data_IF_276978470321
#
_entry.id   IF_276978470321
#
_cell.length_a   1.000
_cell.length_b   1.000
_cell.length_c   1.000
_cell.angle_alpha   90.00
_cell.angle_beta   90.00
_cell.angle_gamma   90.00
#
_symmetry.space_group_name_H-M   'P 1'
#
loop_
_entity.id
_entity.type
_entity.pdbx_description
1 polymer ?
#
# COMPACT_ATOMS: atom_id res chain seq x y z
N UNK A 1 -25.12 -8.97 -6.31
CA UNK A 1 -23.82 -9.43 -7.32
C UNK A 1 -23.07 -9.53 -5.68
N UNK A 2 -21.84 -10.69 -5.88
CA UNK A 2 -20.46 -10.88 -4.63
C UNK A 2 -20.33 -9.67 -4.60
N UNK A 3 -19.95 -8.92 -3.41
CA UNK A 3 -18.89 -8.21 -3.50
C UNK A 3 -17.20 -8.62 -3.93
N UNK A 4 -16.42 -7.48 -4.56
CA UNK A 4 -15.63 -8.18 -5.16
C UNK A 4 -14.31 -7.88 -3.94
N UNK A 5 -13.44 -8.81 -3.39
CA UNK A 5 -12.09 -8.50 -2.48
C UNK A 5 -11.21 -7.13 -3.13
N UNK A 6 -11.27 -6.60 -2.59
CA UNK A 6 -10.06 -5.35 -2.70
C UNK A 6 -8.39 -5.71 -2.10
N UNK A 7 -7.67 -5.78 -2.93
CA UNK A 7 -6.22 -5.81 -2.81
C UNK A 7 -5.56 -4.41 -2.43
N UNK A 8 -4.92 -4.17 -2.02
CA UNK A 8 -3.76 -3.17 -1.67
C UNK A 8 -2.11 -3.34 -1.64
N UNK A 9 -1.92 -2.90 -2.96
CA UNK A 9 -0.51 -3.45 -3.75
C UNK A 9 0.78 -2.79 -2.62
N UNK A 10 1.33 -3.38 -1.71
CA UNK A 10 2.05 -2.31 -1.15
C UNK A 10 3.80 -3.15 -1.64
N UNK A 11 4.47 -1.92 -2.54
CA UNK A 11 5.76 -2.62 -3.17
C UNK A 11 6.39 -1.11 -3.61
N UNK A 12 7.67 -1.58 -3.46
CA UNK A 12 8.75 -0.03 -3.94
C UNK A 12 7.92 0.73 -5.44
N UNK A 13 8.42 1.40 -5.54
CA UNK A 13 8.04 2.40 -6.69
C UNK A 13 8.91 3.39 -6.97
N UNK A 14 10.07 3.39 -6.78
CA UNK A 14 11.23 3.93 -7.13
C UNK A 14 11.43 4.05 -8.87
N UNK A 15 11.70 3.32 -9.14
CA UNK A 15 11.97 2.61 -10.90
C UNK A 15 11.01 2.34 -11.88
N UNK A 16 10.99 3.14 -12.75
CA UNK A 16 10.29 1.96 -14.46
C UNK A 16 10.24 0.92 -14.52
N UNK A 17 11.35 -0.13 -13.51
CA UNK A 17 11.10 -1.37 -13.62
C UNK A 17 10.21 -1.94 -12.37
N UNK A 18 10.33 -1.43 -11.38
CA UNK A 18 9.28 -1.65 -10.26
C UNK A 18 7.82 -1.17 -10.42
N UNK A 19 7.66 -0.08 -10.82
CA UNK A 19 6.08 0.24 -11.21
C UNK A 19 5.38 -1.00 -12.59
N UNK A 20 6.38 -1.11 -13.72
CA UNK A 20 5.83 -2.14 -14.34
C UNK A 20 5.98 -3.51 -13.65
N UNK A 21 6.36 -3.72 -13.10
CA UNK A 21 6.36 -5.00 -12.23
C UNK A 21 4.70 -5.18 -11.44
N UNK A 22 4.71 -3.81 -10.65
CA UNK A 22 3.75 -4.29 -10.22
C UNK A 22 2.19 -3.25 -10.82
N UNK A 23 2.28 -2.57 -12.06
CA UNK A 23 1.27 -2.84 -12.85
C UNK A 23 0.52 -3.90 -13.36
N UNK A 24 1.70 -4.82 -13.99
CA UNK A 24 1.44 -6.38 -14.28
C UNK A 24 0.82 -7.16 -13.83
N UNK A 25 1.38 -7.39 -12.37
CA UNK A 25 1.08 -7.77 -11.32
C UNK A 25 -0.56 -7.74 -10.72
N UNK A 26 -0.81 -6.42 -10.56
CA UNK A 26 -2.09 -5.82 -10.36
C UNK A 26 -2.95 -6.38 -11.54
N UNK A 27 -2.39 -5.80 -12.45
CA UNK A 27 -3.72 -6.54 -13.79
C UNK A 27 -4.44 -8.23 -13.89
N UNK A 28 -3.20 -8.76 -13.63
CA UNK A 28 -3.29 -10.36 -13.15
C UNK A 28 -4.10 -10.83 -12.30
N UNK A 29 -4.25 -9.89 -11.19
CA UNK A 29 -4.84 -10.01 -10.10
C UNK A 29 -6.17 -9.62 -10.27
N UNK A 30 -6.39 -8.48 -10.98
CA UNK A 30 -7.99 -7.72 -11.60
C UNK A 30 -8.79 -8.61 -12.70
N UNK A 31 -7.67 -9.34 -13.26
CA UNK A 31 -8.13 -10.23 -14.49
C UNK A 31 -8.80 -11.79 -13.83
N UNK A 32 -8.64 -11.97 -12.86
CA UNK A 32 -8.80 -12.93 -11.29
C UNK A 32 -10.19 -12.53 -10.75
N UNK A 33 -10.44 -11.25 -11.04
CA UNK A 33 -11.84 -10.70 -10.42
C UNK A 33 -11.52 -9.75 -9.15
N UNK A 34 -10.23 -9.90 -8.67
CA UNK A 34 -10.09 -8.71 -7.99
C UNK A 34 -10.08 -7.04 -8.02
N UNK A 35 -10.26 -6.43 -7.03
CA UNK A 35 -9.95 -4.72 -7.02
C UNK A 35 -8.75 -4.35 -6.60
N UNK A 36 -8.17 -4.02 -7.41
CA UNK A 36 -6.58 -3.09 -6.44
C UNK A 36 -6.40 -1.98 -6.75
N UNK A 37 -5.98 -1.36 -5.45
CA UNK A 37 -5.45 -0.10 -4.80
C UNK A 37 -4.17 -0.01 -5.35
N UNK A 38 -3.64 0.41 -6.20
CA UNK A 38 -2.30 0.37 -6.50
C UNK A 38 -1.36 1.64 -6.25
N UNK A 39 -0.60 2.19 -5.32
CA UNK A 39 -0.35 3.76 -4.69
C UNK A 39 0.63 4.22 -5.78
N UNK A 40 1.48 3.80 -6.73
CA UNK A 40 1.60 4.55 -7.69
C UNK A 40 0.10 4.96 -9.42
N UNK A 41 -0.48 4.62 -9.30
CA UNK A 41 -1.56 4.61 -10.21
C UNK A 41 -2.42 6.00 -9.13
N UNK A 42 -2.15 5.88 -8.26
CA UNK A 42 -2.85 6.89 -7.30
C UNK A 42 -1.81 8.31 -6.96
N UNK A 43 -0.42 8.06 -7.13
CA UNK A 43 0.65 8.49 -6.51
C UNK A 43 0.55 9.54 -7.76
N UNK A 44 0.43 9.07 -8.99
CA UNK A 44 1.16 10.44 -10.18
C UNK A 44 0.48 11.53 -10.15
N UNK A 45 -0.75 11.35 -9.29
CA UNK A 45 -1.67 12.71 -9.43
C UNK A 45 -1.20 13.74 -8.58
N UNK A 46 -0.35 13.21 -7.43
CA UNK A 46 0.16 14.17 -6.49
C UNK A 46 1.04 15.80 -7.31
N UNK A 47 1.44 15.49 -8.67
CA UNK A 47 2.03 16.38 -9.41
C UNK A 47 0.96 17.47 -9.36
N UNK A 48 -0.79 17.09 -9.39
CA UNK A 48 -1.09 18.21 -9.73
C UNK A 48 -1.87 18.90 -8.20
N UNK A 49 -1.74 18.59 -6.84
CA UNK A 49 -1.76 18.61 -5.60
C UNK A 49 -0.28 19.90 -5.35
N UNK A 50 0.62 19.74 -5.53
CA UNK A 50 1.91 20.28 -5.57
C UNK A 50 1.12 21.78 -6.00
N UNK A 51 0.50 21.87 -7.66
CA UNK A 51 0.62 23.16 -8.50
C UNK A 51 -0.60 24.06 -7.93
N UNK A 52 -1.39 23.50 -7.22
CA UNK A 52 -2.52 23.62 -6.21
C UNK A 52 -2.51 24.82 -5.06
N UNK A 53 -1.63 23.67 -4.10
CA UNK A 53 -0.56 24.34 -3.06
C UNK A 53 0.03 24.93 -3.03
N UNK A 54 0.98 25.55 -4.26
CA UNK A 54 2.00 26.47 -4.45
C UNK A 54 1.58 28.03 -4.37
N UNK A 55 -0.07 28.00 -4.35
CA UNK A 55 -0.78 29.53 -4.51
C UNK A 55 -1.22 29.87 -3.28
N UNK A 56 -1.29 28.52 -2.27
CA UNK A 56 -1.23 28.74 -0.90
C UNK A 56 -0.51 29.10 0.35
N UNK A 57 0.76 28.04 0.07
CA UNK A 57 1.23 27.46 1.04
C UNK A 57 3.09 27.72 0.74
N UNK A 58 3.68 27.91 1.94
CA UNK A 58 5.24 27.93 1.61
C UNK A 58 5.75 26.48 1.15
N UNK A 59 7.03 26.63 0.22
CA UNK A 59 7.47 25.14 -0.33
C UNK A 59 7.77 23.97 0.91
N UNK A 60 8.22 24.58 1.74
CA UNK A 60 8.26 23.70 3.24
C UNK A 60 7.15 23.55 3.64
N UNK A 61 5.81 24.06 3.90
CA UNK A 61 4.98 23.69 4.19
C UNK A 61 4.07 22.97 2.59
N UNK A 62 4.25 22.99 1.65
CA UNK A 62 4.19 22.09 0.55
C UNK A 62 4.42 20.58 0.47
N UNK A 63 5.96 20.59 0.84
CA UNK A 63 6.40 19.10 1.07
C UNK A 63 5.97 18.79 2.14
N UNK A 64 5.56 19.18 3.52
CA UNK A 64 4.84 18.90 4.73
C UNK A 64 3.80 18.09 3.99
N UNK A 65 2.76 19.10 3.91
CA UNK A 65 0.86 18.36 3.24
C UNK A 65 1.20 17.46 2.12
N UNK A 66 2.13 17.48 1.23
CA UNK A 66 2.58 16.27 0.30
C UNK A 66 2.27 14.75 0.48
N UNK A 67 3.53 14.78 2.13
CA UNK A 67 3.55 13.80 2.87
C UNK A 67 2.88 13.61 3.41
N UNK A 68 1.89 14.40 4.24
CA UNK A 68 0.72 14.02 5.04
C UNK A 68 -0.32 13.35 4.40
N UNK A 69 -0.55 13.85 3.29
CA UNK A 69 -1.89 13.54 2.11
C UNK A 69 -1.47 11.88 1.82
N UNK A 70 0.11 11.93 1.05
CA UNK A 70 0.08 10.77 0.82
C UNK A 70 0.03 9.66 2.17
N UNK A 71 0.91 10.03 3.26
CA UNK A 71 0.53 8.92 4.69
C UNK A 71 -0.70 8.75 4.51
N UNK A 72 -1.83 9.38 4.75
CA UNK A 72 -2.94 9.38 5.48
C UNK A 72 -3.75 8.74 4.29
N UNK A 73 -3.66 8.40 2.91
CA UNK A 73 -4.44 8.45 1.52
C UNK A 73 -3.55 6.70 1.91
N UNK A 74 -2.55 5.87 1.79
CA UNK A 74 -2.66 5.13 2.16
C UNK A 74 -2.94 4.23 3.45
N UNK A 75 -1.95 4.83 4.33
CA UNK A 75 -2.29 4.10 5.78
C UNK A 75 -4.04 3.94 6.25
N UNK A 76 -4.45 5.13 5.93
CA UNK A 76 -5.48 5.97 6.42
C UNK A 76 -6.61 5.74 5.73
N UNK A 77 -6.95 5.81 4.38
CA UNK A 77 -8.12 5.41 3.51
C UNK A 77 -7.83 4.18 2.78
N UNK A 78 -6.39 3.46 2.17
CA UNK A 78 -6.29 2.78 0.92
C UNK A 78 -6.76 1.03 2.23
N UNK A 79 -5.56 1.26 3.01
CA UNK A 79 -5.60 -0.01 4.13
C UNK A 79 -6.70 -0.72 4.57
N UNK A 80 -7.42 0.44 5.37
CA UNK A 80 -8.82 0.02 5.98
C UNK A 80 -10.13 -0.16 5.20
N UNK A 81 -9.51 0.28 4.09
CA UNK A 81 -10.61 -0.34 3.10
C UNK A 81 -10.57 -1.86 1.94
N UNK A 82 -9.15 -1.94 2.09
CA UNK A 82 -8.52 -3.48 1.42
C UNK A 82 -9.28 -4.63 2.46
N UNK A 83 -8.93 -5.80 1.64
CA UNK A 83 -9.90 -7.34 2.53
C UNK A 83 -8.31 -7.66 2.47
N UNK A 84 -7.12 -7.51 1.19
CA UNK A 84 -6.17 -8.01 1.55
C UNK A 84 -4.93 -6.91 1.27
N UNK A 85 -3.41 -7.16 2.08
CA UNK A 85 -2.75 -6.53 1.04
C UNK A 85 -1.56 -7.74 0.63
N UNK A 86 -1.55 -7.59 -0.86
CA UNK A 86 -0.31 -8.29 -1.20
C UNK A 86 1.07 -7.39 -1.52
N UNK A 87 1.97 -8.06 -0.71
CA UNK A 87 3.21 -7.09 -0.79
C UNK A 87 4.45 -7.30 -1.43
N UNK A 88 5.18 -6.79 -2.25
CA UNK A 88 6.50 -7.14 -2.46
C UNK A 88 7.61 -7.40 -1.81
N UNK A 89 8.57 -8.04 -1.24
CA UNK A 89 9.16 -8.16 0.08
C UNK A 89 10.88 -8.38 -0.85
N UNK A 90 10.79 -8.11 -2.34
CA UNK A 90 12.49 -7.88 -2.81
C UNK A 90 12.94 -6.96 -2.20
N UNK A 91 14.71 -7.11 -2.05
CA UNK A 91 15.26 -6.61 -1.51
C UNK A 91 16.34 -5.80 -2.42
N UNK A 92 16.64 -4.45 -2.17
CA UNK A 92 16.40 -3.95 -0.10
C UNK A 92 14.88 -3.42 -0.50
N UNK A 93 14.40 -3.69 0.79
CA UNK A 93 13.52 -3.53 1.10
C UNK A 93 13.19 -2.79 1.70
N UNK A 94 11.36 -1.59 0.99
CA UNK A 94 11.35 -0.31 1.21
C UNK A 94 10.45 -0.22 2.17
N UNK A 95 11.14 0.73 3.56
CA UNK A 95 10.72 1.10 4.62
C UNK A 95 8.97 1.49 4.46
N UNK A 96 8.53 2.19 3.44
CA UNK A 96 6.82 2.15 2.90
C UNK A 96 6.61 0.63 3.09
N UNK A 97 7.14 -0.02 2.59
CA UNK A 97 6.26 -1.38 2.29
C UNK A 97 6.27 -2.08 3.36
N UNK A 98 7.33 -1.77 4.55
CA UNK A 98 7.44 -2.36 5.68
C UNK A 98 6.15 -2.11 6.75
N UNK A 99 5.95 -0.61 6.81
CA UNK A 99 5.25 0.05 7.65
C UNK A 99 3.35 -0.31 7.26
N UNK A 100 3.32 -0.27 5.84
CA UNK A 100 2.17 -0.60 5.39
C UNK A 100 1.67 -2.02 5.58
N UNK A 101 2.22 -3.42 5.38
CA UNK A 101 2.09 -4.59 5.73
C UNK A 101 1.88 -4.60 7.24
N UNK A 102 2.74 -3.82 8.05
CA UNK A 102 2.09 -4.09 9.64
C UNK A 102 1.06 -2.64 9.94
N UNK A 103 0.67 -2.07 9.24
CA UNK A 103 -0.41 -1.04 9.66
C UNK A 103 -1.46 -1.76 9.12
N UNK A 104 -1.47 -2.87 8.07
CA UNK A 104 -2.42 -3.76 6.97
C UNK A 104 -2.39 -4.87 8.47
N UNK A 105 -1.94 -5.75 9.01
CA UNK A 105 -1.73 -6.85 10.32
C UNK A 105 -2.12 -6.41 11.38
N UNK A 106 -1.83 -5.15 11.74
CA UNK A 106 -2.57 -4.38 13.04
C UNK A 106 -4.11 -4.04 12.51
N UNK A 107 -4.36 -3.92 11.43
CA UNK A 107 -6.06 -3.76 11.46
C UNK A 107 -7.21 -4.95 10.80
N UNK A 108 -6.14 -6.18 11.31
CA UNK A 108 -6.56 -7.69 10.78
C UNK A 108 -6.53 -7.95 8.97
N UNK A 109 -5.89 -7.03 8.66
CA UNK A 109 -5.90 -7.54 7.29
C UNK A 109 -4.66 -8.91 7.07
N UNK A 110 -5.43 -9.28 5.52
CA UNK A 110 -4.84 -10.64 5.04
C UNK A 110 -3.89 -10.27 4.53
N UNK A 111 -2.29 -10.58 4.73
CA UNK A 111 -1.44 -10.04 4.45
C UNK A 111 -0.75 -11.10 3.30
N UNK A 112 -0.34 -11.00 2.09
CA UNK A 112 0.26 -12.19 1.46
C UNK A 112 1.46 -11.41 0.95
N UNK A 113 2.79 -11.92 1.45
CA UNK A 113 4.07 -11.28 1.32
C UNK A 113 4.87 -12.10 0.24
N UNK A 114 5.49 -12.32 -0.97
CA UNK A 114 5.78 -12.64 -1.54
C UNK A 114 7.31 -11.87 -2.02
N UNK A 115 8.03 -12.94 -2.47
CA UNK A 115 10.08 -12.29 -3.07
C UNK A 115 10.14 -13.49 -4.09
N UNK A 116 10.79 -12.33 -5.28
CA UNK A 116 10.78 -13.52 -6.93
C UNK A 116 13.09 -13.17 -6.97
N UNK A 117 13.65 -12.98 -5.43
CA UNK A 117 15.09 -12.68 -5.78
C UNK A 117 15.57 -13.67 -6.44
N UNK A 118 15.92 -13.58 -7.68
CA UNK A 118 16.60 -14.89 -8.85
C UNK A 118 17.90 -15.50 -8.19
N UNK A 119 18.32 -14.83 -6.84
CA UNK A 119 19.49 -15.06 -6.20
C UNK A 119 19.10 -16.48 -5.23
N UNK A 120 17.77 -16.32 -4.79
CA UNK A 120 17.22 -17.34 -3.44
C UNK A 120 17.58 -18.91 -4.07
N UNK A 121 18.07 -19.84 -3.31
CA UNK A 121 18.93 -19.72 -2.60
C UNK A 121 20.34 -19.35 -2.11
N UNK A 122 20.72 -18.43 -2.79
CA UNK A 122 22.46 -18.64 -2.48
C UNK A 122 22.45 -17.68 -0.99
N UNK A 123 22.51 -18.63 0.31
CA UNK A 123 22.31 -18.37 0.94
C UNK A 123 21.61 -18.81 2.40
N UNK A 124 21.69 -20.15 2.57
CA UNK A 124 20.74 -21.33 3.54
C UNK A 124 19.61 -21.86 2.68
N UNK A 125 19.56 -22.63 1.82
CA UNK A 125 18.36 -23.22 1.46
C UNK A 125 17.23 -23.59 2.58
N UNK A 126 17.62 -23.96 4.07
CA UNK A 126 16.98 -24.01 5.27
C UNK A 126 16.04 -22.65 5.71
N UNK A 127 16.35 -21.56 4.63
CA UNK A 127 15.78 -20.40 5.34
C UNK A 127 14.05 -20.17 4.82
N UNK A 128 13.51 -20.36 5.76
CA UNK A 128 11.71 -19.90 5.69
C UNK A 128 11.37 -18.88 4.82
N UNK A 129 12.77 -17.71 4.53
CA UNK A 129 12.23 -16.54 3.64
C UNK A 129 13.37 -15.95 2.50
N UNK A 130 14.33 -17.47 2.37
CA UNK A 130 14.94 -17.28 1.38
C UNK A 130 16.23 -16.41 1.89
N UNK A 131 16.10 -15.94 2.65
CA UNK A 131 17.61 -15.02 2.72
C UNK A 131 17.15 -13.78 3.60
N UNK A 132 15.81 -13.28 3.05
CA UNK A 132 14.96 -12.12 3.78
C UNK A 132 14.93 -11.70 5.13
N UNK A 133 15.58 -10.48 5.50
CA UNK A 133 15.02 -10.30 6.76
C UNK A 133 13.76 -10.41 7.22
N UNK A 134 13.36 -11.16 8.64
CA UNK A 134 12.50 -12.06 8.78
C UNK A 134 11.50 -11.19 9.63
N UNK A 135 11.94 -9.90 10.13
CA UNK A 135 10.87 -8.79 10.68
C UNK A 135 9.58 -8.54 9.73
N UNK A 136 9.66 -7.82 8.55
CA UNK A 136 8.47 -7.68 7.44
C UNK A 136 7.82 -9.65 7.12
N UNK A 137 8.41 -10.11 6.97
CA UNK A 137 8.15 -11.63 7.22
C UNK A 137 6.69 -12.19 7.97
N UNK A 138 7.22 -11.94 9.21
CA UNK A 138 6.18 -11.95 10.55
C UNK A 138 5.17 -11.37 10.37
N UNK A 139 5.17 -10.22 9.43
CA UNK A 139 3.83 -9.25 9.61
C UNK A 139 2.94 -10.05 8.22
N UNK A 140 3.44 -11.16 7.88
CA UNK A 140 2.59 -11.92 6.43
C UNK A 140 1.33 -13.24 7.39
N UNK A 141 0.77 -13.17 6.93
CA UNK A 141 -0.25 -14.29 6.88
C UNK A 141 0.19 -15.92 6.00
N UNK A 142 1.02 -15.58 4.78
CA UNK A 142 0.95 -15.83 3.84
C UNK A 142 2.45 -15.39 3.43
N UNK A 143 3.40 -16.31 3.06
CA UNK A 143 4.87 -15.99 2.46
C UNK A 143 4.86 -17.01 1.48
N UNK A 144 5.43 -16.21 0.26
CA UNK A 144 5.63 -16.80 -0.88
C UNK A 144 6.52 -16.77 -1.47
N UNK A 145 7.43 -17.73 -1.72
CA UNK A 145 9.33 -17.76 -2.27
C UNK A 145 8.76 -18.38 -3.70
N UNK A 146 9.08 -17.10 -4.83
CA UNK A 146 8.92 -17.45 -6.38
C UNK A 146 10.50 -16.57 -6.65
N UNK A 147 10.99 -17.68 -7.04
CA UNK A 147 12.30 -17.18 -7.51
C UNK A 147 12.08 -17.27 -9.24
N UNK A 148 11.59 -15.44 -9.77
CA UNK A 148 11.62 -15.05 -11.26
C UNK A 148 12.83 -15.04 -12.70
N UNK A 149 13.40 -15.82 -12.46
CA UNK A 149 14.62 -16.20 -13.47
C UNK A 149 13.90 -16.14 -14.72
N UNK A 150 14.07 -15.34 -15.77
CA UNK A 150 13.64 -15.81 -17.42
C UNK A 150 14.91 -15.34 -18.19
N UNK A 151 14.96 -16.05 -18.92
CA UNK A 151 15.55 -15.97 -20.18
C UNK A 151 15.07 -14.97 -21.20
N UNK A 152 13.72 -14.91 -21.31
CA UNK A 152 13.16 -14.47 -22.70
C UNK A 152 11.52 -14.01 -21.91
N UNK A 153 11.18 -13.27 -22.69
CA UNK A 153 9.48 -12.68 -22.89
C UNK A 153 8.65 -13.74 -22.11
N UNK A 154 8.20 -14.52 -23.32
CA UNK A 154 7.61 -15.79 -22.66
C UNK A 154 7.48 -16.47 -21.64
N UNK A 155 9.16 -16.61 -20.92
CA UNK A 155 9.18 -17.15 -19.70
C UNK A 155 8.80 -16.24 -18.70
N UNK A 156 9.29 -14.91 -18.86
CA UNK A 156 8.78 -13.65 -17.88
C UNK A 156 6.99 -13.82 -17.61
N UNK A 157 6.72 -13.79 -18.59
CA UNK A 157 4.94 -13.86 -19.03
C UNK A 157 4.21 -15.09 -17.51
N UNK A 158 5.11 -15.98 -18.09
CA UNK A 158 4.28 -17.53 -16.96
C UNK A 158 4.79 -17.15 -15.84
N UNK A 159 5.95 -16.62 -15.56
CA UNK A 159 6.77 -17.00 -14.00
C UNK A 159 5.56 -15.15 -13.67
N UNK A 160 5.46 -14.86 -14.13
CA UNK A 160 4.56 -13.44 -13.52
C UNK A 160 2.57 -14.42 -13.58
N UNK A 161 2.14 -15.36 -14.46
CA UNK A 161 1.10 -15.32 -14.36
C UNK A 161 0.94 -16.74 -13.12
N UNK A 162 2.29 -17.53 -13.42
CA UNK A 162 2.62 -18.71 -11.50
C UNK A 162 2.77 -17.72 -10.60
N UNK A 163 3.21 -16.31 -10.58
CA UNK A 163 3.14 -15.67 -9.14
C UNK A 163 1.86 -15.15 -8.98
N UNK A 164 0.63 -14.49 -9.99
CA UNK A 164 -0.60 -14.19 -9.40
C UNK A 164 -1.47 -15.50 -9.41
N UNK A 165 -0.93 -17.00 -9.65
CA UNK A 165 -1.76 -17.75 -9.05
C UNK A 165 -1.65 -17.93 -7.85
N UNK A 166 0.04 -17.94 -7.41
CA UNK A 166 0.00 -18.94 -6.00
C UNK A 166 -0.87 -17.77 -5.39
N UNK A 167 -0.56 -16.46 -5.49
CA UNK A 167 -1.35 -15.28 -4.51
C UNK A 167 -2.88 -15.50 -4.63
N UNK A 168 -3.71 -15.88 -5.64
CA UNK A 168 -4.53 -16.10 -6.04
C UNK A 168 -5.34 -17.54 -4.72
N UNK A 169 -4.67 -18.31 -4.92
CA UNK A 169 -4.56 -19.82 -4.23
C UNK A 169 -4.55 -19.38 -2.88
N UNK A 170 -3.60 -18.28 -2.52
CA UNK A 170 -3.74 -18.45 -1.40
C UNK A 170 -4.78 -17.05 -0.25
N UNK A 171 -5.17 -16.36 -1.14
CA UNK A 171 -6.46 -15.29 -1.51
C UNK A 171 -7.62 -16.91 -1.03
N UNK A 172 -7.95 -17.16 -2.24
CA UNK A 172 -9.45 -18.92 -2.32
C UNK A 172 -9.07 -19.39 -1.35
N UNK A 173 -7.74 -19.90 -0.75
CA UNK A 173 -7.28 -20.60 0.32
C UNK A 173 -7.76 -20.06 2.00
N UNK A 174 -7.50 -18.49 2.19
CA UNK A 174 -7.95 -17.83 3.06
C UNK A 174 -9.50 -17.82 3.51
N UNK A 175 -10.17 -17.46 2.71
CA UNK A 175 -11.76 -17.65 2.71
C UNK A 175 -11.84 -16.59 3.06
N UNK A 176 -11.33 -15.19 2.95
CA UNK A 176 -11.68 -13.66 2.83
C UNK A 176 -13.00 -13.50 2.55
N UNK A 177 -13.22 -13.24 3.98
CA UNK A 177 -15.37 -12.11 3.46
C UNK A 177 -15.06 -11.05 3.24
N UNK A 178 -15.19 -10.18 2.85
CA UNK A 178 -14.93 -8.70 2.30
C UNK A 178 -15.39 -8.24 3.50
N UNK A 179 -15.27 -6.85 4.21
CA UNK A 179 -15.14 -6.43 5.61
C UNK A 179 -15.45 -5.28 5.45
N UNK A 180 -16.41 -4.23 5.35
CA UNK A 180 -16.79 -3.20 5.43
C UNK A 180 -16.48 -2.58 7.04
N UNK A 181 -16.20 -3.05 8.31
CA UNK A 181 -16.18 -2.69 8.87
C UNK A 181 -15.22 -2.94 10.04
N UNK A 182 -14.04 -2.09 10.36
CA UNK A 182 -12.67 -2.56 11.16
C UNK A 182 -13.21 -3.24 12.56
N UNK A 183 -12.37 -4.28 12.97
CA UNK A 183 -12.71 -4.62 14.28
C UNK A 183 -12.68 -3.93 15.46
N UNK A 184 -13.27 -4.02 16.36
CA UNK A 184 -13.45 -3.20 17.51
C UNK A 184 -12.00 -2.44 18.33
N UNK A 185 -11.02 -3.32 18.50
CA UNK A 185 -9.15 -3.42 18.91
C UNK A 185 -8.73 -2.23 17.89
N UNK A 186 -9.26 -2.80 16.80
CA UNK A 186 -8.64 -1.43 15.39
C UNK A 186 -9.21 -0.22 15.91
N UNK A 187 -10.35 -0.05 15.79
CA UNK A 187 -11.01 1.29 16.28
C UNK A 187 -11.00 1.69 17.25
N UNK A 188 -9.94 0.98 18.31
CA UNK A 188 -10.04 1.86 19.81
C UNK A 188 -8.68 1.78 19.95
N UNK A 189 -7.57 1.56 18.91
CA UNK A 189 -6.11 1.69 18.93
C UNK A 189 -5.89 2.90 18.49
N UNK A 190 -5.24 3.87 19.59
CA UNK A 190 -5.27 5.29 19.48
C UNK A 190 -4.00 5.69 18.03
N UNK A 191 -3.27 4.96 18.08
CA UNK A 191 -2.28 4.95 16.81
C UNK A 191 -3.09 4.94 15.69
N UNK A 192 -3.61 4.01 15.07
CA UNK A 192 -5.13 3.48 14.43
C UNK A 192 -5.70 4.71 14.11
N UNK A 193 -6.34 4.97 15.01
CA UNK A 193 -7.65 6.01 14.85
C UNK A 193 -7.09 7.15 14.61
N UNK A 194 -5.96 7.41 14.56
CA UNK A 194 -5.74 9.27 14.48
C UNK A 194 -5.24 8.85 13.26
N UNK A 195 -4.62 8.26 12.12
CA UNK A 195 -4.94 8.05 11.04
C UNK A 195 -5.70 8.00 10.25
N UNK A 196 -6.92 7.27 10.69
CA UNK A 196 -8.13 6.79 10.13
C UNK A 196 -9.11 8.46 10.46
N UNK A 197 -8.97 8.95 11.57
CA UNK A 197 -8.92 10.08 11.75
C UNK A 197 -9.05 11.30 10.65
N UNK A 198 -7.79 11.13 10.50
CA UNK A 198 -6.68 12.18 9.60
C UNK A 198 -7.29 12.05 8.04
N UNK A 199 -7.13 10.79 7.48
CA UNK A 199 -7.81 10.23 6.59
C UNK A 199 -9.46 10.62 6.32
N UNK A 200 -10.37 10.27 7.31
CA UNK A 200 -11.96 10.95 7.19
C UNK A 200 -11.41 12.44 7.10
N UNK A 201 -10.90 13.42 7.94
CA UNK A 201 -10.81 15.11 7.41
C UNK A 201 -10.58 14.66 6.48
N UNK A 202 -9.21 14.16 5.42
CA UNK A 202 -9.12 15.12 3.90
C UNK A 202 -10.13 13.95 2.77
N UNK A 203 -10.43 12.91 3.02
CA UNK A 203 -11.26 12.32 2.13
C UNK A 203 -12.73 11.33 2.37
N UNK A 204 -13.34 11.81 3.28
CA UNK A 204 -14.70 11.46 3.72
C UNK A 204 -15.97 12.25 2.97
N UNK A 205 -16.68 11.34 2.38
CA UNK A 205 -17.25 12.01 0.87
C UNK A 205 -17.08 12.55 0.08
N UNK A 206 -15.73 12.48 -0.53
CA UNK A 206 -15.09 12.73 -2.19
C UNK A 206 -15.21 11.55 -2.70
N UNK A 207 -16.52 11.43 -3.63
CA UNK A 207 -16.26 10.19 -4.61
C UNK A 207 -15.04 10.07 -5.68
N UNK A 208 -14.81 10.93 -5.95
CA UNK A 208 -13.59 10.75 -7.03
C UNK A 208 -12.19 11.84 -6.72
N UNK A 209 -11.60 11.32 -5.83
CA UNK A 209 -10.20 11.68 -5.06
C UNK A 209 -9.34 12.23 -5.83
N UNK A 210 -9.62 11.63 -7.32
CA UNK A 210 -8.38 11.72 -8.75
C UNK A 210 -8.65 12.76 -9.39
N UNK A 211 -10.16 13.23 -9.15
CA UNK A 211 -10.59 14.16 -10.06
C UNK A 211 -9.67 15.66 -9.92
N UNK A 212 -9.63 16.59 -10.70
CA UNK A 212 -9.63 17.92 -10.38
C UNK A 212 -10.31 18.51 -8.91
N UNK A 213 -11.84 18.31 -8.86
CA UNK A 213 -12.53 18.66 -7.77
C UNK A 213 -11.65 18.33 -6.78
N UNK A 214 -11.93 16.92 -6.56
CA UNK A 214 -11.22 16.32 -5.76
C UNK A 214 -10.36 16.68 -5.11
N UNK A 215 -8.93 16.53 -5.66
CA UNK A 215 -8.20 17.12 -5.38
C UNK A 215 -8.31 18.59 -5.15
N UNK A 216 -8.49 19.65 -5.70
CA UNK A 216 -8.95 20.82 -5.05
C UNK A 216 -9.70 20.60 -3.47
N UNK A 217 -10.66 20.00 -3.29
CA UNK A 217 -11.66 19.59 -2.31
C UNK A 217 -10.10 18.85 -0.99
N UNK A 218 -9.55 18.09 -1.06
CA UNK A 218 -8.76 17.53 -0.71
C UNK A 218 -7.41 18.61 -0.41
N UNK A 219 -6.89 20.04 -1.18
CA UNK A 219 -5.97 20.50 -0.94
C UNK A 219 -6.67 21.66 0.26
N UNK A 220 -8.03 21.83 0.02
CA UNK A 220 -8.30 23.03 1.07
C UNK A 220 -9.08 22.00 2.45
N UNK A 221 -9.32 21.15 2.35
CA UNK A 221 -9.10 20.57 3.66
C UNK A 221 -8.14 20.71 4.38
N UNK A 222 -6.85 20.06 4.20
CA UNK A 222 -5.78 20.09 4.50
C UNK A 222 -5.67 21.49 5.29
N UNK A 223 -5.41 22.87 4.30
CA UNK A 223 -5.27 23.88 4.50
C UNK A 223 -6.01 24.17 5.95
N UNK A 224 -6.95 24.19 5.63
CA UNK A 224 -8.13 24.23 6.74
C UNK A 224 -8.49 23.42 8.24
N UNK A 225 -7.47 22.26 7.92
CA UNK A 225 -7.11 21.81 9.20
C UNK A 225 -6.13 21.44 10.05
N UNK A 226 -5.20 22.22 9.37
CA UNK A 226 -3.88 21.67 9.66
C UNK A 226 -3.40 21.24 11.25
N UNK A 227 -3.81 22.33 11.56
CA UNK A 227 -3.10 22.22 12.96
C UNK A 227 -3.80 20.61 13.76
N UNK A 228 -4.90 20.73 13.23
CA UNK A 228 -5.69 19.11 13.83
C UNK A 228 -4.88 18.06 13.33
N UNK A 229 -4.73 18.40 11.83
CA UNK A 229 -3.90 17.41 11.32
C UNK A 229 -2.66 16.62 12.04
N UNK A 230 -2.09 17.88 11.89
CA UNK A 230 -0.42 18.27 12.92
C UNK A 230 -0.53 16.69 14.05
N UNK A 231 -1.69 17.39 15.37
CA UNK A 231 -1.73 16.67 16.66
C UNK A 231 -2.08 15.27 16.10
N UNK A 232 -2.92 14.60 14.95
CA UNK A 232 -2.87 13.57 14.70
C UNK A 232 -1.71 12.20 14.13
N UNK A 233 -0.98 13.15 13.90
CA UNK A 233 0.69 12.65 13.68
C UNK A 233 1.85 12.92 14.72
N UNK A 234 1.68 11.77 14.92
CA UNK A 234 2.81 11.91 16.38
C UNK A 234 4.38 12.11 16.26
N UNK A 235 4.61 12.26 14.74
CA UNK A 235 6.17 12.52 14.43
C UNK A 235 6.45 14.05 15.13
N UNK A 236 7.08 14.26 16.06
CA UNK A 236 7.85 15.48 16.77
C UNK A 236 9.07 15.86 16.05
N UNK A 237 10.01 16.49 15.24
CA UNK A 237 10.90 16.93 15.10
C UNK A 237 11.71 17.45 16.01
N UNK A 238 12.05 16.85 16.51
CA UNK A 238 12.94 18.09 17.39
C UNK A 238 14.38 18.32 16.97
N UNK A 239 14.33 19.79 16.22
CA UNK A 239 15.90 20.03 15.48
C UNK A 239 16.50 20.52 16.99
N UNK A 240 17.65 20.08 17.08
CA UNK A 240 19.00 20.50 18.25
C UNK A 240 19.61 21.29 17.45
#
# INVERSE_FOLDING_TARGET
MQEKIRIYTAAALFSGRETFFNINLANLLEERGYLTDLPQKDGFEFGNLEKFLNEKLSPEEISSAIKNIIYFLDVGFFIPRSDIIVSNLDEPIDEGVAVEITYGRTMGKYVVGFRTDVRSPYGNISDSFGGMHFFPAFQCNKFILHSMRCKNIQEADEQFKSLADKIDDCIQGARIIPRRKLDNYVSENPYVLNIISGANILFKGIDEIHSEEGIIEICNRYINNKDELKELISAQVLLY
#
